data_IF_783433636307
#
_entry.id   IF_783433636307
#
_cell.length_a   1.000
_cell.length_b   1.000
_cell.length_c   1.000
_cell.angle_alpha   90.00
_cell.angle_beta   90.00
_cell.angle_gamma   90.00
#
_symmetry.space_group_name_H-M   'P 1'
#
loop_
_entity.id
_entity.type
_entity.pdbx_description
1 polymer ?
#
# COMPACT_ATOMS: atom_id res chain seq x y z
N UNK A 1 -5.08 -5.18 -13.18
CA UNK A 1 -3.98 -5.38 -12.30
C UNK A 1 -4.27 -4.48 -11.15
N UNK A 2 -3.84 -4.89 -9.85
CA UNK A 2 -3.47 -3.96 -8.81
C UNK A 2 -2.73 -2.44 -9.18
N UNK A 3 -2.33 -2.46 -9.99
CA UNK A 3 -1.54 -1.20 -10.42
C UNK A 3 -2.07 -0.31 -11.16
N UNK A 4 -3.09 -1.18 -11.88
CA UNK A 4 -4.91 -0.44 -12.93
C UNK A 4 -5.37 0.44 -11.78
N UNK A 5 -6.08 -0.55 -10.94
CA UNK A 5 -7.31 0.29 -9.88
C UNK A 5 -6.09 1.33 -9.19
N UNK A 6 -5.15 1.00 -8.26
CA UNK A 6 -4.26 2.20 -7.92
C UNK A 6 -4.30 3.48 -8.39
N UNK A 7 -3.95 3.52 -9.93
CA UNK A 7 -3.40 4.52 -11.08
C UNK A 7 -4.81 5.23 -10.83
N UNK A 8 -5.83 4.63 -11.54
CA UNK A 8 -7.00 5.33 -11.23
C UNK A 8 -7.77 6.07 -10.03
N UNK A 9 -7.35 5.94 -8.83
CA UNK A 9 -7.56 6.21 -7.68
C UNK A 9 -7.01 7.69 -7.54
N UNK A 10 -5.89 8.04 -8.48
CA UNK A 10 -5.46 9.25 -8.31
C UNK A 10 -5.12 10.24 -9.90
N UNK A 11 -6.07 10.31 -10.19
CA UNK A 11 -6.79 10.71 -11.67
C UNK A 11 -5.94 10.01 -12.77
N UNK A 12 -6.49 9.47 -13.48
CA UNK A 12 -5.66 9.01 -14.57
C UNK A 12 -4.72 9.88 -15.53
N UNK A 13 -4.66 11.23 -15.97
CA UNK A 13 -3.86 11.93 -16.16
C UNK A 13 -2.58 12.30 -15.52
N UNK A 14 -2.99 12.46 -14.21
CA UNK A 14 -1.55 12.76 -13.62
C UNK A 14 -0.11 11.06 -13.46
N UNK A 15 -1.33 9.79 -13.65
CA UNK A 15 -0.22 8.70 -13.99
C UNK A 15 0.08 8.38 -15.51
N UNK A 16 -0.49 8.75 -16.09
CA UNK A 16 0.02 8.66 -17.72
C UNK A 16 0.55 9.37 -17.99
N UNK A 17 1.35 10.69 -17.62
CA UNK A 17 2.06 11.20 -17.44
C UNK A 17 3.60 11.82 -16.51
N UNK A 18 2.98 10.63 -15.65
CA UNK A 18 4.62 10.55 -14.44
C UNK A 18 5.49 9.44 -15.12
N UNK A 19 6.97 9.96 -14.52
CA UNK A 19 7.55 9.12 -14.44
C UNK A 19 7.78 7.40 -13.69
N UNK A 20 8.50 6.59 -14.34
CA UNK A 20 8.88 5.32 -12.46
C UNK A 20 8.96 5.57 -11.76
N UNK A 21 9.90 6.53 -11.11
CA UNK A 21 10.14 6.75 -10.05
C UNK A 21 9.01 7.88 -9.33
N UNK A 22 8.00 8.74 -9.96
CA UNK A 22 6.98 9.42 -10.14
C UNK A 22 6.27 8.32 -9.06
N UNK A 23 5.81 7.70 -10.06
CA UNK A 23 4.75 6.55 -9.95
C UNK A 23 4.83 5.62 -8.28
N UNK A 24 6.34 5.42 -8.23
CA UNK A 24 6.63 5.03 -6.97
C UNK A 24 6.28 5.72 -5.93
N UNK A 25 6.64 7.12 -5.66
CA UNK A 25 6.57 8.47 -4.99
C UNK A 25 4.92 8.15 -4.90
N UNK A 26 4.12 8.33 -5.85
CA UNK A 26 2.54 8.13 -5.38
C UNK A 26 1.76 7.24 -4.79
N UNK A 27 2.77 5.88 -4.93
CA UNK A 27 2.26 4.47 -4.41
C UNK A 27 2.24 4.54 -2.76
N UNK A 28 3.70 5.48 -2.56
CA UNK A 28 4.22 5.31 -1.22
C UNK A 28 3.23 6.57 -0.46
N UNK A 29 2.60 7.53 -1.01
CA UNK A 29 1.79 8.55 -0.76
C UNK A 29 0.68 7.64 -0.38
N UNK A 30 0.18 6.97 -1.47
CA UNK A 30 -1.24 6.15 -1.40
C UNK A 30 -1.08 5.17 -0.02
N UNK A 31 -0.06 4.95 0.28
CA UNK A 31 0.14 3.84 1.25
C UNK A 31 -0.22 4.32 2.71
N UNK A 32 1.12 5.83 2.70
CA UNK A 32 0.42 6.75 3.91
C UNK A 32 -0.85 7.09 4.05
N UNK A 33 -1.41 7.73 3.65
CA UNK A 33 -2.86 7.76 3.07
C UNK A 33 -3.94 6.89 3.35
N UNK A 34 -3.70 5.36 3.08
CA UNK A 34 -4.68 4.03 3.63
C UNK A 34 -4.48 3.94 5.15
N UNK A 35 -2.96 4.22 5.34
CA UNK A 35 -2.81 3.64 6.75
C UNK A 35 -3.33 4.44 7.69
N UNK A 36 -3.19 5.95 7.28
CA UNK A 36 -3.57 6.89 8.17
C UNK A 36 -5.07 6.72 8.40
N UNK A 37 -5.71 6.64 7.24
CA UNK A 37 -7.19 6.11 7.31
C UNK A 37 -7.16 4.86 8.04
N UNK A 38 -6.67 3.92 7.99
CA UNK A 38 -7.02 2.76 8.69
C UNK A 38 -6.65 2.93 9.99
N UNK A 39 -5.70 3.72 10.88
CA UNK A 39 -5.82 4.38 12.23
C UNK A 39 -6.82 5.27 12.82
N UNK A 40 -7.38 5.85 11.50
CA UNK A 40 -8.46 6.76 12.25
C UNK A 40 -9.46 5.31 12.41
N UNK A 41 -10.05 4.89 11.52
CA UNK A 41 -10.76 4.12 11.80
C UNK A 41 -11.12 3.02 12.90
N UNK A 42 -10.06 2.85 13.61
CA UNK A 42 -9.38 2.36 14.94
C UNK A 42 -10.08 3.22 16.08
N UNK A 43 -10.57 3.79 16.14
CA UNK A 43 -11.05 5.22 16.72
C UNK A 43 -12.27 5.62 16.92
N UNK A 44 -13.11 5.11 15.92
CA UNK A 44 -14.56 5.31 15.34
C UNK A 44 -15.31 3.87 16.64
N UNK A 45 -16.48 4.85 16.92
CA UNK A 45 -17.38 3.87 18.01
C UNK A 45 -18.26 2.81 17.63
N UNK A 46 -18.87 3.19 16.23
CA UNK A 46 -19.88 2.18 15.79
C UNK A 46 -19.10 1.40 14.97
N UNK A 47 -19.47 0.27 15.79
CA UNK A 47 -18.83 -1.02 15.33
C UNK A 47 -18.34 -1.42 13.99
N UNK A 48 -19.61 -1.47 13.14
CA UNK A 48 -19.71 -2.00 11.52
C UNK A 48 -18.31 -1.21 10.98
N UNK A 49 -19.03 0.45 11.47
CA UNK A 49 -17.91 1.45 10.44
C UNK A 49 -16.67 1.12 10.58
N UNK A 50 -16.15 0.71 11.80
CA UNK A 50 -14.92 0.73 12.32
C UNK A 50 -14.03 -0.03 11.90
N UNK A 51 -14.76 -1.53 11.80
CA UNK A 51 -14.75 -2.63 11.67
C UNK A 51 -14.16 -2.46 9.69
N UNK A 52 -15.48 -1.87 8.88
CA UNK A 52 -15.60 -1.70 7.53
C UNK A 52 -14.18 -0.88 6.89
N UNK A 53 -14.13 0.53 7.81
CA UNK A 53 -12.68 1.24 7.51
C UNK A 53 -11.42 0.81 7.58
N UNK A 54 -11.06 0.02 9.04
CA UNK A 54 -10.18 -0.80 8.92
C UNK A 54 -9.58 -1.69 8.02
N UNK A 55 -10.70 -2.61 7.62
CA UNK A 55 -10.63 -3.39 7.05
C UNK A 55 -10.27 -3.19 5.48
N UNK A 56 -11.30 -2.16 5.27
CA UNK A 56 -11.08 -1.39 3.75
C UNK A 56 -9.72 -0.82 3.59
N UNK A 57 -9.03 -0.26 4.19
CA UNK A 57 -8.03 0.87 4.04
C UNK A 57 -6.98 -0.03 4.24
N UNK A 58 -6.67 -1.04 5.15
CA UNK A 58 -5.76 -2.06 5.58
C UNK A 58 -5.53 -2.70 4.17
N UNK A 59 -6.53 -3.26 3.54
CA UNK A 59 -6.43 -4.54 2.34
C UNK A 59 -6.09 -2.86 1.08
N UNK A 60 -6.24 -2.15 0.88
CA UNK A 60 -5.71 -1.13 0.10
C UNK A 60 -4.10 -0.32 0.51
N UNK A 61 -3.92 -0.79 1.66
CA UNK A 61 -2.28 -0.58 2.04
C UNK A 61 -1.40 -1.75 1.34
N UNK A 62 -1.98 -2.86 1.95
CA UNK A 62 -1.47 -4.25 1.23
C UNK A 62 -1.73 -4.63 -0.29
N UNK A 63 -2.14 -3.87 -1.09
CA UNK A 63 -2.40 -3.55 -2.07
C UNK A 63 -0.90 -3.10 -2.64
N UNK A 64 -1.20 -1.98 -2.17
CA UNK A 64 0.00 -0.54 -2.45
C UNK A 64 1.26 -1.77 -2.43
N UNK A 65 1.71 -2.00 -1.10
CA UNK A 65 2.92 -2.50 -0.87
C UNK A 65 3.36 -3.69 -1.74
N UNK A 66 1.99 -4.96 -2.26
CA UNK A 66 2.18 -5.71 -3.02
C UNK A 66 2.86 -5.05 -4.11
N UNK A 67 2.34 -4.21 -5.17
CA UNK A 67 2.57 -3.50 -6.27
C UNK A 67 3.98 -2.98 -5.96
N UNK A 68 4.27 -2.72 -4.89
CA UNK A 68 5.68 -1.92 -4.51
C UNK A 68 7.23 -2.98 -4.70
N UNK A 69 6.45 -4.33 -4.13
CA UNK A 69 7.43 -5.32 -4.12
C UNK A 69 7.41 -6.06 -5.34
N UNK A 70 6.25 -5.90 -6.33
CA UNK A 70 6.63 -6.79 -7.71
C UNK A 70 7.25 -6.26 -8.29
N UNK A 71 7.55 -4.87 -7.91
CA UNK A 71 7.88 -3.40 -9.11
C UNK A 71 9.32 -3.47 -8.85
N UNK A 72 10.10 -4.42 -7.93
CA UNK A 72 11.53 -4.64 -7.69
C UNK A 72 12.13 -5.30 -9.28
N UNK A 73 13.26 -4.86 -8.96
CA UNK A 73 14.28 -5.24 -10.26
C UNK A 73 15.08 -6.08 -9.25
N UNK A 74 15.23 -7.38 -9.30
CA UNK A 74 16.20 -8.59 -8.54
C UNK A 74 17.05 -8.97 -9.31
N UNK A 75 17.14 -8.20 -10.44
CA UNK A 75 18.66 -8.59 -11.48
C UNK A 75 19.52 -7.47 -11.09
N UNK A 76 18.88 -6.46 -10.38
CA UNK A 76 19.92 -5.21 -10.00
C UNK A 76 21.16 -5.95 -9.09
N UNK A 77 22.54 -5.54 -9.29
CA UNK A 77 23.24 -6.27 -8.08
C UNK A 77 23.32 -5.67 -7.19
N UNK A 78 23.78 -6.18 -5.78
CA UNK A 78 23.76 -5.94 -4.55
C UNK A 78 22.65 -6.56 -3.57
N UNK A 79 22.70 -5.81 -2.50
CA UNK A 79 21.83 -6.13 -1.03
C UNK A 79 20.71 -5.57 -1.72
N UNK A 80 20.65 -4.10 -2.02
CA UNK A 80 19.23 -3.32 -1.90
C UNK A 80 17.66 -3.92 -2.25
N UNK A 81 18.11 -4.75 -3.82
CA UNK A 81 16.81 -5.31 -4.10
C UNK A 81 15.88 -6.21 -3.08
N UNK A 82 17.04 -7.29 -2.35
CA UNK A 82 16.66 -8.08 -1.66
C UNK A 82 16.00 -7.96 0.21
N UNK A 83 16.69 -6.90 0.28
CA UNK A 83 16.44 -6.00 1.55
C UNK A 83 15.40 -5.47 1.28
N UNK A 84 14.72 -4.64 0.17
CA UNK A 84 13.85 -3.99 -0.04
C UNK A 84 12.42 -5.10 0.05
N UNK A 85 12.76 -6.27 -0.47
CA UNK A 85 11.85 -7.32 -0.95
C UNK A 85 11.46 -8.01 0.91
N UNK A 86 12.48 -7.80 1.62
CA UNK A 86 12.44 -8.04 3.07
C UNK A 86 11.21 -7.44 3.92
N UNK A 87 11.93 -6.02 3.08
CA UNK A 87 10.95 -4.89 4.18
C UNK A 87 9.48 -4.74 3.86
N UNK A 88 9.42 -5.05 2.50
CA UNK A 88 8.22 -4.94 2.40
C UNK A 88 6.76 -6.32 2.70
N UNK A 89 7.49 -7.46 2.94
CA UNK A 89 7.29 -8.52 3.11
C UNK A 89 7.14 -8.47 4.48
N UNK A 90 7.45 -7.89 5.65
CA UNK A 90 7.43 -7.45 7.02
C UNK A 90 6.35 -6.68 6.91
N UNK A 91 5.98 -5.38 6.30
CA UNK A 91 5.30 -4.60 6.45
C UNK A 91 3.93 -5.27 5.84
N UNK A 92 3.71 -6.07 4.76
CA UNK A 92 2.53 -6.87 4.67
C UNK A 92 2.54 -7.90 5.48
N UNK A 93 3.12 -8.34 6.25
CA UNK A 93 2.96 -9.18 7.46
C UNK A 93 2.13 -8.52 8.55
N UNK A 94 2.40 -7.15 8.94
CA UNK A 94 2.49 -6.45 9.61
C UNK A 94 0.70 -5.94 9.84
N UNK A 95 0.36 -5.18 8.33
CA UNK A 95 -0.92 -5.32 8.07
C UNK A 95 -1.86 -6.20 7.90
N UNK A 96 -1.45 -7.13 7.84
CA UNK A 96 -2.09 -8.58 7.90
C UNK A 96 -2.71 -8.72 9.28
N UNK A 97 -1.84 -8.72 10.14
CA UNK A 97 -1.77 -8.61 11.68
C UNK A 97 -3.03 -7.81 12.28
N UNK A 98 -2.36 -6.66 11.79
CA UNK A 98 -3.35 -5.56 12.63
C UNK A 98 -4.93 -5.74 12.40
N UNK A 99 -5.15 -6.46 10.65
CA UNK A 99 -6.36 -6.54 10.61
C UNK A 99 -6.96 -7.89 11.28
N UNK A 100 -6.16 -8.83 11.14
CA UNK A 100 -6.87 -9.87 12.09
C UNK A 100 -7.26 -9.59 13.69
N UNK A 101 -6.40 -8.32 14.21
CA UNK A 101 -6.96 -8.63 15.33
C UNK A 101 -7.61 -7.55 15.88
N UNK A 102 -7.70 -6.77 15.04
CA UNK A 102 -8.53 -5.78 14.96
C UNK A 102 -10.11 -5.72 15.86
#
# INVERSE_FOLDING_TARGET
MQYDKIAKSYKAQSVQTASPGKLVLMLFDGYLRFSAAAKQSFDLEDFTKKNEGINNNLIRAQNIVTELQSSLDMSVPGELPGTLYRLYDYVLHNLQQANLKK
#
